data_IF_970266371404
#
_entry.id   IF_970266371404
#
_cell.length_a   1.000
_cell.length_b   1.000
_cell.length_c   1.000
_cell.angle_alpha   90.00
_cell.angle_beta   90.00
_cell.angle_gamma   90.00
#
_symmetry.space_group_name_H-M   'P 1'
#
loop_
_entity.id
_entity.type
_entity.pdbx_description
1 polymer ?
#
# COMPACT_ATOMS: atom_id res chain seq x y z
N UNK A 1 1.77 -9.64 5.50
CA UNK A 1 2.52 -8.59 5.42
C UNK A 1 3.50 -8.95 4.33
N UNK A 2 3.79 -8.10 3.63
CA UNK A 2 4.67 -8.03 2.45
C UNK A 2 5.55 -6.32 2.43
N UNK A 3 6.92 -6.64 2.59
CA UNK A 3 7.81 -5.57 2.91
C UNK A 3 8.62 -5.67 1.10
N UNK A 4 8.96 -3.82 1.17
CA UNK A 4 10.08 -4.09 0.86
C UNK A 4 10.95 -3.57 1.17
N UNK A 5 12.51 -3.89 1.16
CA UNK A 5 13.21 -3.11 1.65
C UNK A 5 14.47 -2.53 1.25
N UNK A 6 15.17 -1.25 0.80
CA UNK A 6 15.55 -0.56 -0.12
C UNK A 6 16.88 -0.26 0.77
N UNK A 7 17.79 -0.52 0.33
CA UNK A 7 19.30 0.32 1.11
C UNK A 7 20.14 -0.94 1.43
N UNK A 8 21.55 -0.63 1.53
CA UNK A 8 22.89 -1.18 1.96
C UNK A 8 22.82 -1.88 3.53
N UNK A 9 21.89 -2.59 3.82
CA UNK A 9 22.42 -3.06 5.03
C UNK A 9 21.72 -4.19 5.74
N UNK A 10 22.89 -5.22 5.45
CA UNK A 10 21.93 -7.23 5.66
C UNK A 10 21.90 -7.00 7.18
N UNK A 11 22.83 -6.26 7.98
CA UNK A 11 22.43 -6.51 9.43
C UNK A 11 21.12 -5.85 9.66
N UNK A 12 20.80 -4.92 9.24
CA UNK A 12 19.78 -3.92 9.64
C UNK A 12 18.53 -4.80 9.07
N UNK A 13 17.77 -5.18 8.40
CA UNK A 13 17.38 -5.99 7.43
C UNK A 13 16.81 -6.93 8.30
N UNK A 14 17.93 -7.56 8.80
CA UNK A 14 17.38 -9.17 9.60
C UNK A 14 17.06 -8.87 10.76
N UNK A 15 17.68 -7.66 11.57
CA UNK A 15 16.79 -7.09 12.37
C UNK A 15 15.60 -6.71 12.71
N UNK A 16 15.51 -5.92 11.82
CA UNK A 16 13.70 -5.16 10.99
C UNK A 16 13.06 -6.64 10.94
N UNK A 17 13.48 -7.54 10.05
CA UNK A 17 12.39 -8.90 9.68
C UNK A 17 12.01 -9.36 11.45
N UNK A 18 12.96 -9.74 12.46
CA UNK A 18 12.82 -10.28 14.02
C UNK A 18 11.65 -9.49 14.19
N UNK A 19 12.17 -8.44 14.60
CA UNK A 19 10.73 -7.19 15.21
C UNK A 19 9.81 -7.29 14.69
N UNK A 20 9.53 -7.10 13.78
CA UNK A 20 8.21 -6.99 12.60
C UNK A 20 7.47 -8.54 12.63
N UNK A 21 7.93 -10.10 12.37
CA UNK A 21 7.27 -11.29 12.83
C UNK A 21 7.08 -11.23 14.32
N UNK A 22 7.24 -10.42 14.96
CA UNK A 22 6.62 -10.62 16.74
C UNK A 22 5.56 -10.26 16.19
N UNK A 23 4.58 -9.54 15.38
CA UNK A 23 3.33 -9.04 15.16
C UNK A 23 2.86 -9.62 14.02
N UNK A 24 3.58 -10.04 12.56
CA UNK A 24 3.15 -10.26 11.33
C UNK A 24 4.19 -12.39 11.40
N UNK A 25 3.17 -12.95 11.92
CA UNK A 25 3.93 -14.33 11.54
C UNK A 25 4.67 -14.64 9.88
N UNK A 26 3.44 -13.91 8.93
CA UNK A 26 4.12 -14.28 7.90
C UNK A 26 4.53 -13.05 7.07
N UNK A 27 5.29 -12.59 7.68
CA UNK A 27 6.23 -11.65 6.81
C UNK A 27 7.04 -12.15 5.58
N UNK A 28 7.00 -11.51 4.98
CA UNK A 28 7.43 -11.62 3.44
C UNK A 28 8.51 -10.81 3.20
N UNK A 29 9.93 -10.65 3.37
CA UNK A 29 10.73 -8.95 3.22
C UNK A 29 11.28 -9.69 1.79
N UNK A 30 11.46 -8.53 0.90
CA UNK A 30 11.79 -8.41 -0.46
C UNK A 30 12.90 -7.40 0.00
N UNK A 31 14.41 -7.51 -0.57
CA UNK A 31 15.32 -6.46 -0.64
C UNK A 31 16.02 -6.31 -1.59
N UNK A 32 16.46 -5.21 -1.98
CA UNK A 32 17.28 -4.68 -3.40
C UNK A 32 17.94 -3.08 -2.54
N UNK A 33 19.74 -3.20 -3.38
CA UNK A 33 20.40 -2.27 -2.56
C UNK A 33 20.03 -1.08 -3.64
N UNK A 34 19.82 -1.36 -4.98
CA UNK A 34 19.20 -0.35 -6.02
C UNK A 34 18.05 0.28 -5.92
N UNK A 35 18.05 1.68 -5.84
CA UNK A 35 17.08 1.82 -6.44
C UNK A 35 16.24 1.84 -7.52
N UNK A 36 16.61 1.53 -8.62
CA UNK A 36 15.91 1.16 -9.92
C UNK A 36 15.42 -0.42 -9.43
N UNK A 37 15.76 -1.48 -9.16
CA UNK A 37 15.30 -2.99 -8.71
C UNK A 37 14.09 -2.48 -7.82
N UNK A 38 14.54 -1.83 -6.44
CA UNK A 38 13.24 -1.40 -5.58
C UNK A 38 12.29 -0.80 -6.26
N UNK A 39 12.12 -0.09 -7.11
CA UNK A 39 10.69 0.32 -7.77
C UNK A 39 9.94 -0.73 -8.26
N UNK A 40 10.85 -1.69 -9.54
CA UNK A 40 10.64 -2.69 -9.98
C UNK A 40 10.26 -4.18 -9.09
N UNK A 41 10.77 -4.09 -7.80
CA UNK A 41 10.12 -4.75 -7.05
C UNK A 41 8.64 -4.22 -6.03
N UNK A 42 8.59 -2.93 -6.01
CA UNK A 42 7.57 -2.27 -5.47
C UNK A 42 6.04 -2.85 -6.50
N UNK A 43 6.53 -2.73 -7.89
CA UNK A 43 5.68 -2.48 -8.83
C UNK A 43 5.07 -4.28 -9.53
N UNK A 44 6.49 -4.96 -9.29
CA UNK A 44 5.79 -5.98 -9.22
C UNK A 44 4.67 -7.27 -7.96
N UNK A 45 5.94 -6.55 -6.69
CA UNK A 45 5.00 -7.29 -6.06
C UNK A 45 3.90 -6.68 -5.23
N UNK A 46 3.77 -5.47 -5.18
CA UNK A 46 2.76 -4.69 -4.57
C UNK A 46 2.53 -4.96 -3.05
N UNK A 47 3.76 -4.57 -2.54
CA UNK A 47 3.94 -5.17 -0.95
C UNK A 47 3.11 -3.94 -0.25
N UNK A 48 2.92 -4.61 0.85
CA UNK A 48 1.88 -3.27 1.97
C UNK A 48 2.28 -2.19 2.86
N UNK A 49 4.05 -2.23 2.74
CA UNK A 49 4.96 -0.79 2.37
C UNK A 49 5.68 -1.09 2.26
N UNK A 50 6.88 -0.01 1.82
CA UNK A 50 8.09 -0.07 1.44
C UNK A 50 8.95 0.49 2.81
N UNK A 51 10.00 0.58 2.84
CA UNK A 51 11.12 0.87 4.01
C UNK A 51 12.62 0.99 3.31
N UNK A 52 12.98 2.39 3.18
CA UNK A 52 14.31 2.33 2.68
C UNK A 52 15.21 3.15 3.82
N UNK A 53 16.52 2.72 3.64
CA UNK A 53 17.52 2.76 4.92
C UNK A 53 18.15 4.23 4.10
N UNK A 54 18.11 5.43 4.95
CA UNK A 54 18.99 6.66 4.97
C UNK A 54 20.06 6.33 5.40
N UNK A 55 21.69 6.22 4.52
CA UNK A 55 22.95 6.36 4.69
C UNK A 55 23.28 7.64 3.93
N UNK A 56 24.12 8.60 4.24
CA UNK A 56 24.44 9.78 3.60
C UNK A 56 25.89 9.35 3.14
N UNK A 57 26.53 7.82 3.29
CA UNK A 57 27.92 7.74 2.76
C UNK A 57 27.16 6.18 1.66
N UNK A 58 25.89 6.05 1.69
CA UNK A 58 25.67 4.81 0.87
C UNK A 58 26.01 5.72 -0.72
N UNK A 59 25.60 4.71 -1.99
CA UNK A 59 25.67 5.41 -3.43
C UNK A 59 24.10 5.33 -3.99
N UNK A 60 23.09 4.30 -2.73
CA UNK A 60 21.68 5.25 -2.89
C UNK A 60 21.40 6.50 -2.56
N UNK A 61 20.66 7.42 -3.44
CA UNK A 61 20.27 8.33 -2.63
C UNK A 61 18.74 8.59 -2.10
N UNK A 62 18.63 8.27 -1.05
CA UNK A 62 17.30 7.78 -0.31
C UNK A 62 15.87 9.10 -0.65
N UNK A 63 16.42 10.25 -0.71
CA UNK A 63 15.41 11.29 -0.95
C UNK A 63 15.31 11.19 -2.57
N UNK A 64 15.56 11.14 -3.47
CA UNK A 64 15.56 10.63 -4.76
C UNK A 64 14.32 9.35 -5.01
N UNK A 65 15.15 8.93 -4.21
CA UNK A 65 14.02 7.49 -4.39
C UNK A 65 12.83 7.37 -3.37
N UNK A 66 12.46 8.41 -2.63
CA UNK A 66 11.24 8.75 -2.06
C UNK A 66 10.31 9.63 -2.97
N UNK A 67 10.81 10.69 -3.89
CA UNK A 67 10.48 11.68 -4.59
C UNK A 67 9.79 10.64 -6.18
N UNK A 68 10.52 9.60 -6.63
CA UNK A 68 10.49 8.69 -7.62
C UNK A 68 9.36 7.16 -7.10
N UNK A 69 9.12 6.58 -5.76
CA UNK A 69 8.18 6.14 -5.13
C UNK A 69 6.56 7.20 -5.44
N UNK A 70 6.45 8.51 -4.64
CA UNK A 70 5.36 8.94 -4.56
C UNK A 70 5.04 9.50 -5.90
N UNK A 71 5.95 9.55 -6.88
CA UNK A 71 5.20 10.02 -8.35
C UNK A 71 4.72 8.80 -8.98
N UNK A 72 4.89 7.52 -8.59
CA UNK A 72 3.94 6.70 -8.97
C UNK A 72 3.24 5.61 -8.04
N UNK A 73 3.47 5.34 -6.93
CA UNK A 73 2.92 5.18 -5.39
C UNK A 73 2.58 5.87 -4.34
N UNK A 74 1.47 5.64 -4.01
CA UNK A 74 0.66 5.88 -3.00
C UNK A 74 0.71 4.91 -1.43
N UNK A 75 1.98 3.95 -1.26
CA UNK A 75 1.83 3.16 -0.27
C UNK A 75 3.08 3.76 0.99
N UNK A 76 2.53 3.11 2.21
CA UNK A 76 3.51 3.34 3.22
C UNK A 76 4.82 3.68 2.82
N UNK A 77 5.57 4.37 3.20
CA UNK A 77 6.97 4.61 3.33
C UNK A 77 7.63 4.97 4.61
N UNK A 78 8.66 4.52 4.91
CA UNK A 78 9.06 4.71 6.14
C UNK A 78 10.62 4.35 5.87
N UNK A 79 11.13 5.74 6.78
CA UNK A 79 12.79 6.23 6.10
C UNK A 79 13.33 4.95 7.41
N UNK A 80 14.08 4.09 7.15
CA UNK A 80 15.29 4.31 8.52
C UNK A 80 16.35 4.74 8.47
N UNK A 81 17.20 6.01 9.60
CA UNK A 81 18.34 6.62 9.55
C UNK A 81 18.76 6.13 10.80
N UNK A 82 20.29 5.92 10.94
CA UNK A 82 21.31 6.41 11.66
C UNK A 82 21.72 7.54 12.64
N UNK A 83 21.11 8.61 11.61
CA UNK A 83 21.87 9.57 11.22
C UNK A 83 20.58 10.60 12.54
N UNK A 84 20.60 11.59 13.18
CA UNK A 84 19.82 12.25 14.00
C UNK A 84 19.59 14.18 13.66
N UNK A 85 19.68 13.58 12.23
CA UNK A 85 19.93 14.94 11.90
C UNK A 85 18.27 15.62 11.39
N UNK A 86 18.01 16.59 12.02
CA UNK A 86 16.66 16.76 12.33
C UNK A 86 16.40 17.02 10.80
N UNK A 87 17.25 18.05 9.79
CA UNK A 87 17.21 18.55 8.26
C UNK A 87 16.49 17.28 7.50
N UNK A 88 17.76 16.46 7.75
CA UNK A 88 17.05 14.84 6.55
C UNK A 88 15.84 14.37 6.77
N UNK A 89 15.37 14.30 8.34
CA UNK A 89 14.08 14.28 8.83
C UNK A 89 12.61 14.97 8.08
N UNK A 90 13.06 16.02 8.28
CA UNK A 90 12.23 17.04 7.57
C UNK A 90 12.15 16.87 6.55
N UNK A 91 13.07 16.91 5.51
CA UNK A 91 13.03 16.39 4.15
C UNK A 91 12.69 15.24 3.70
N UNK A 92 12.74 14.21 4.35
CA UNK A 92 12.24 13.37 3.95
C UNK A 92 10.22 13.18 3.71
N UNK A 93 10.43 13.75 5.36
CA UNK A 93 8.71 13.99 5.85
C UNK A 93 8.12 14.65 4.47
N UNK A 94 8.84 16.07 4.11
CA UNK A 94 7.96 17.07 3.09
C UNK A 94 8.12 16.25 1.84
N UNK A 95 8.89 15.51 1.54
CA UNK A 95 8.92 14.40 0.61
C UNK A 95 8.01 13.74 0.32
N UNK A 96 7.17 12.88 1.20
CA UNK A 96 6.05 12.07 1.53
C UNK A 96 6.83 11.06 2.27
N UNK A 97 7.70 10.93 2.99
CA UNK A 97 7.77 9.79 3.70
C UNK A 97 6.57 9.88 4.81
N UNK A 98 6.33 8.70 5.26
CA UNK A 98 5.15 8.85 5.95
C UNK A 98 5.69 8.61 7.96
N UNK A 99 7.02 8.23 7.57
CA UNK A 99 7.88 8.47 8.94
C UNK A 99 9.37 7.88 8.75
N UNK A 100 10.13 9.03 9.79
CA UNK A 100 11.49 8.36 10.05
C UNK A 100 11.97 7.75 11.20
N UNK A 101 12.07 6.58 10.88
CA UNK A 101 12.58 5.93 12.51
C UNK A 101 14.26 5.84 12.75
N UNK A 102 14.59 5.89 14.01
CA UNK A 102 15.43 5.60 14.40
C UNK A 102 15.89 4.50 14.93
N UNK A 103 17.34 3.19 14.92
CA UNK A 103 17.28 1.85 15.09
C UNK A 103 17.41 2.15 16.75
N UNK A 104 17.47 3.20 17.37
CA UNK A 104 17.42 3.16 18.63
C UNK A 104 15.83 3.33 19.56
N UNK A 105 15.34 3.49 18.34
CA UNK A 105 13.57 3.03 18.47
C UNK A 105 13.50 1.54 19.40
N UNK A 106 12.69 1.75 20.40
CA UNK A 106 12.59 0.29 21.42
C UNK A 106 11.57 -0.60 20.10
N UNK A 107 12.07 -1.99 20.07
CA UNK A 107 10.78 -2.80 19.15
C UNK A 107 9.55 -2.71 18.96
N UNK A 108 8.99 -2.18 20.35
CA UNK A 108 7.38 -2.37 20.20
C UNK A 108 7.00 -0.98 19.76
N UNK A 109 7.93 0.13 19.86
CA UNK A 109 7.69 1.56 19.50
C UNK A 109 7.57 1.10 18.01
N UNK A 110 8.74 1.07 17.25
CA UNK A 110 8.63 0.57 15.69
C UNK A 110 7.50 -0.22 15.23
N UNK A 111 7.14 -1.42 15.85
CA UNK A 111 6.13 -1.85 15.52
C UNK A 111 4.67 -1.14 15.75
N UNK A 112 4.42 -0.08 16.36
CA UNK A 112 3.14 0.62 16.94
C UNK A 112 3.20 1.58 15.94
N UNK A 113 4.65 2.33 15.30
CA UNK A 113 4.84 3.14 14.81
C UNK A 113 4.05 2.64 12.44
N UNK A 114 5.00 1.48 12.75
CA UNK A 114 4.41 1.03 11.45
C UNK A 114 2.74 0.48 11.39
N UNK A 115 2.40 -0.13 12.61
CA UNK A 115 0.68 -0.21 12.86
C UNK A 115 0.06 0.89 12.57
N UNK A 116 0.49 1.77 12.76
CA UNK A 116 -0.60 3.32 13.03
C UNK A 116 -0.26 4.26 11.76
N UNK A 117 0.90 3.76 10.76
CA UNK A 117 1.15 4.43 9.35
C UNK A 117 0.39 3.64 8.51
N UNK A 118 0.18 1.98 9.19
CA UNK A 118 -0.85 1.10 8.56
C UNK A 118 -2.09 1.36 8.39
N UNK A 119 -2.32 1.52 9.31
CA UNK A 119 -3.97 2.01 9.75
C UNK A 119 -4.15 3.50 9.12
N UNK A 120 -3.31 4.24 9.00
CA UNK A 120 -3.60 5.59 8.22
C UNK A 120 -3.84 5.51 6.97
N UNK A 121 -3.20 4.90 6.14
CA UNK A 121 -3.27 4.38 4.60
C UNK A 121 -4.22 3.70 4.32
N UNK A 122 -5.19 3.63 5.69
CA UNK A 122 -6.84 2.97 5.28
C UNK A 122 -7.89 4.17 5.15
N UNK A 123 -8.63 4.56 4.46
CA UNK A 123 -9.82 5.06 4.27
C UNK A 123 -10.76 5.06 5.83
N UNK A 124 -10.58 6.15 6.37
CA UNK A 124 -11.41 6.30 7.78
C UNK A 124 -12.63 6.42 7.57
N UNK A 125 -13.70 5.83 7.69
CA UNK A 125 -14.97 5.33 7.86
C UNK A 125 -15.41 4.67 8.97
N UNK A 126 -15.94 5.38 9.76
CA UNK A 126 -16.79 4.73 11.33
C UNK A 126 -17.06 3.60 11.80
N UNK A 127 -17.37 2.58 10.71
CA UNK A 127 -17.92 1.35 11.08
C UNK A 127 -16.77 0.72 11.06
N UNK A 128 -16.48 -0.06 11.60
CA UNK A 128 -15.53 -1.39 12.06
C UNK A 128 -16.18 -2.61 11.11
N UNK A 129 -16.91 -2.67 10.79
CA UNK A 129 -17.45 -3.58 9.61
C UNK A 129 -18.47 -3.26 8.56
N UNK A 130 -18.22 -2.97 7.58
CA UNK A 130 -19.63 -2.88 6.51
C UNK A 130 -19.59 -3.80 5.76
N UNK A 131 -21.15 -3.97 5.76
CA UNK A 131 -21.21 -5.48 4.28
C UNK A 131 -22.21 -5.08 3.26
N UNK A 132 -22.12 -5.27 1.83
CA UNK A 132 -22.33 -5.06 1.06
C UNK A 132 -22.90 -5.54 0.26
N UNK A 133 -23.96 -5.39 -1.16
CA UNK A 133 -24.16 -6.23 -1.97
C UNK A 133 -25.31 -7.29 -1.04
N UNK A 134 -25.88 -7.22 -0.13
CA UNK A 134 -26.89 -8.11 0.83
C UNK A 134 -25.83 -9.74 1.40
N UNK A 135 -24.50 -8.81 1.84
CA UNK A 135 -23.64 -9.80 2.80
C UNK A 135 -22.39 -10.37 1.67
N UNK A 136 -22.74 -10.12 0.23
CA UNK A 136 -21.95 -10.65 -0.43
C UNK A 136 -20.76 -10.71 0.05
N UNK A 137 -20.24 -8.90 0.13
CA UNK A 137 -18.85 -8.25 0.14
C UNK A 137 -19.21 -7.73 2.04
N UNK A 138 -17.81 -8.27 2.26
CA UNK A 138 -18.05 -7.53 3.78
C UNK A 138 -16.11 -7.18 3.77
N UNK A 139 -16.33 -5.80 4.47
CA UNK A 139 -15.19 -4.89 4.73
C UNK A 139 -14.95 -4.89 6.18
N UNK A 140 -14.00 -5.97 6.75
CA UNK A 140 -13.76 -4.88 7.95
C UNK A 140 -12.34 -4.23 7.89
N UNK A 141 -13.01 -2.39 8.33
CA UNK A 141 -12.04 -1.53 8.35
C UNK A 141 -10.85 -1.27 9.00
N UNK A 142 -11.14 -1.93 10.25
CA UNK A 142 -9.74 -2.28 11.37
C UNK A 142 -8.63 -3.14 11.03
N UNK A 143 -8.98 -4.30 10.17
CA UNK A 143 -7.94 -5.09 10.08
C UNK A 143 -7.52 -5.27 8.84
N UNK A 144 -8.44 -4.28 7.68
CA UNK A 144 -8.57 -4.21 6.43
C UNK A 144 -8.82 -5.73 5.68
N UNK A 145 -9.17 -6.51 6.12
CA UNK A 145 -9.96 -8.03 5.64
C UNK A 145 -11.20 -7.65 5.00
N UNK A 146 -11.06 -8.40 4.20
CA UNK A 146 -12.22 -8.22 2.37
C UNK A 146 -12.28 -9.65 2.42
N UNK A 147 -14.03 -9.77 2.68
CA UNK A 147 -14.81 -11.21 2.56
C UNK A 147 -15.81 -11.43 1.13
N UNK A 148 -15.42 -12.03 0.25
CA UNK A 148 -16.32 -12.04 -0.56
C UNK A 148 -17.04 -13.36 -0.53
N UNK A 149 -18.56 -13.77 -0.49
CA UNK A 149 -19.19 -15.02 -0.62
C UNK A 149 -18.79 -15.34 0.87
N UNK A 150 -18.49 -15.06 2.05
CA UNK A 150 -17.40 -15.58 3.58
C UNK A 150 -16.28 -16.00 2.88
N UNK A 151 -15.69 -15.84 2.12
CA UNK A 151 -14.53 -16.13 1.73
C UNK A 151 -13.09 -15.36 2.07
N UNK A 152 -12.35 -15.04 2.95
CA UNK A 152 -11.11 -14.10 3.01
C UNK A 152 -10.35 -14.01 2.05
N UNK A 153 -10.24 -12.73 1.12
CA UNK A 153 -9.59 -12.31 -0.19
C UNK A 153 -8.54 -10.83 0.16
N UNK A 154 -7.73 -12.13 -0.06
CA UNK A 154 -6.15 -10.78 -0.05
C UNK A 154 -6.31 -9.87 -0.65
N UNK A 155 -6.44 -8.82 -0.33
CA UNK A 155 -6.36 -7.30 -1.44
C UNK A 155 -4.91 -7.19 -0.57
N UNK A 156 -4.27 -5.96 -1.72
CA UNK A 156 -2.92 -5.38 -1.69
C UNK A 156 -3.35 -3.71 -1.29
N UNK A 157 -2.88 -2.70 -0.88
CA UNK A 157 -3.34 -1.61 -0.46
C UNK A 157 -3.92 -0.73 -1.22
N UNK A 158 -3.16 -0.70 -2.61
CA UNK A 158 -4.27 -0.52 -3.45
C UNK A 158 -5.19 -0.68 -4.29
N UNK A 159 -5.33 -2.30 -4.13
CA UNK A 159 -7.08 -3.12 -4.44
C UNK A 159 -7.83 -2.94 -3.31
N UNK A 160 -7.21 -2.71 -2.18
CA UNK A 160 -8.05 -2.37 -1.12
C UNK A 160 -8.92 -0.84 -1.31
N UNK A 161 -7.94 0.28 -1.34
CA UNK A 161 -8.23 1.71 -2.00
C UNK A 161 -9.11 1.84 -3.11
N UNK A 162 -8.99 0.92 -4.27
CA UNK A 162 -10.25 1.36 -5.35
C UNK A 162 -11.39 0.07 -4.74
N UNK A 163 -11.34 -0.97 -3.92
CA UNK A 163 -12.69 -1.46 -3.75
C UNK A 163 -13.35 -0.26 -2.57
N UNK A 164 -13.07 0.51 -1.43
CA UNK A 164 -13.50 0.97 -0.84
C UNK A 164 -14.02 2.10 -1.57
N UNK A 165 -13.53 2.81 -2.40
CA UNK A 165 -14.00 3.75 -3.32
C UNK A 165 -15.04 3.70 -3.97
N UNK A 166 -15.12 2.04 -4.49
CA UNK A 166 -16.27 1.79 -5.29
C UNK A 166 -17.32 1.32 -4.43
N UNK A 167 -17.23 0.83 -2.85
CA UNK A 167 -18.33 0.65 -1.79
C UNK A 167 -18.86 2.12 -1.43
N UNK A 168 -18.11 2.96 -1.57
CA UNK A 168 -18.19 4.57 -1.03
C UNK A 168 -19.42 4.87 -1.68
N UNK A 169 -19.73 4.55 -2.77
CA UNK A 169 -20.63 5.31 -4.01
C UNK A 169 -21.68 4.32 -4.44
N UNK A 170 -21.63 3.21 -3.54
CA UNK A 170 -23.53 2.90 -2.98
C UNK A 170 -23.66 2.14 -4.30
N UNK A 171 -23.18 1.21 -4.78
CA UNK A 171 -23.50 1.04 -6.28
C UNK A 171 -23.71 1.73 -7.38
N UNK A 172 -23.23 3.13 -7.17
CA UNK A 172 -23.14 4.29 -8.17
C UNK A 172 -21.62 4.25 -8.85
N UNK A 173 -21.65 4.80 -9.84
CA UNK A 173 -21.05 4.73 -10.85
C UNK A 173 -19.46 5.76 -10.54
N UNK A 174 -18.20 5.18 -10.28
CA UNK A 174 -16.98 6.03 -10.42
C UNK A 174 -16.14 5.39 -11.32
N UNK A 175 -16.14 6.62 -11.76
CA UNK A 175 -15.24 7.37 -12.68
C UNK A 175 -13.68 6.96 -12.83
N UNK A 176 -12.57 6.32 -14.07
CA UNK A 176 -11.15 6.16 -14.25
C UNK A 176 -10.56 7.16 -13.58
N UNK A 177 -11.08 8.23 -13.49
CA UNK A 177 -10.15 9.41 -13.12
C UNK A 177 -10.41 9.45 -11.24
N UNK A 178 -11.73 9.23 -11.05
CA UNK A 178 -11.68 9.43 -9.16
C UNK A 178 -11.40 8.32 -8.61
N UNK A 179 -10.85 7.04 -9.30
CA UNK A 179 -10.28 6.01 -9.07
C UNK A 179 -8.67 6.32 -9.09
N UNK A 180 -8.43 6.38 -9.86
CA UNK A 180 -7.22 6.73 -9.63
C UNK A 180 -6.65 8.19 -8.75
N UNK A 181 -7.04 8.80 -8.82
CA UNK A 181 -7.01 9.97 -7.61
C UNK A 181 -7.21 9.61 -6.40
N UNK A 182 -8.35 8.53 -5.85
CA UNK A 182 -8.32 7.79 -4.78
C UNK A 182 -7.45 7.17 -4.45
N UNK A 183 -7.03 6.28 -5.50
CA UNK A 183 -5.61 5.03 -4.63
C UNK A 183 -4.60 5.19 -5.47
N UNK A 184 -4.10 6.37 -6.04
CA UNK A 184 -2.97 6.83 -5.94
C UNK A 184 -2.43 8.33 -6.19
N UNK A 185 -3.40 8.77 -5.15
CA UNK A 185 -3.63 10.57 -4.98
C UNK A 185 -3.41 11.45 -6.20
N UNK A 186 -3.72 13.24 -5.78
CA UNK A 186 -4.26 14.05 -6.97
C UNK A 186 -3.47 14.26 -8.12
N UNK A 187 -2.44 13.89 -7.59
CA UNK A 187 -1.18 14.40 -9.01
C UNK A 187 -0.54 13.29 -10.08
N UNK A 188 -1.38 12.24 -9.65
CA UNK A 188 -0.88 10.65 -10.26
C UNK A 188 -1.48 10.98 -11.71
N UNK A 189 -0.78 11.02 -12.79
CA UNK A 189 -1.08 11.40 -14.40
C UNK A 189 -0.86 9.98 -15.23
N UNK A 190 -1.62 9.10 -14.47
CA UNK A 190 -1.40 7.49 -14.65
C UNK A 190 -1.90 7.36 -16.00
N UNK A 191 -1.81 6.33 -17.25
CA UNK A 191 -1.95 5.74 -18.01
C UNK A 191 -3.52 5.04 -17.85
N UNK A 192 -4.47 5.35 -17.97
CA UNK A 192 -5.84 4.35 -17.77
C UNK A 192 -5.41 2.83 -17.88
N UNK A 193 -4.98 2.62 -18.69
CA UNK A 193 -4.57 1.09 -19.08
C UNK A 193 -4.35 0.23 -17.82
N UNK A 194 -3.17 1.36 -16.75
CA UNK A 194 -2.74 1.41 -15.22
C UNK A 194 -4.35 0.79 -14.82
N UNK A 195 -5.34 1.35 -14.41
CA UNK A 195 -6.29 1.01 -13.79
C UNK A 195 -7.14 -0.31 -14.24
N UNK A 196 -6.67 -0.56 -15.62
CA UNK A 196 -7.72 -1.96 -16.04
C UNK A 196 -6.87 -2.70 -15.45
N UNK A 197 -5.55 -3.02 -15.34
CA UNK A 197 -5.02 -3.92 -14.86
C UNK A 197 -4.92 -4.63 -13.45
N UNK A 198 -5.15 -3.42 -12.28
CA UNK A 198 -5.95 -3.28 -11.13
C UNK A 198 -7.04 -4.10 -11.58
N UNK A 199 -8.23 -4.00 -12.02
CA UNK A 199 -9.64 -4.38 -11.71
C UNK A 199 -9.31 -5.67 -12.51
N UNK A 200 -8.67 -5.79 -13.55
CA UNK A 200 -8.76 -7.35 -13.74
C UNK A 200 -7.94 -8.54 -12.35
N UNK A 201 -6.94 -8.02 -11.40
CA UNK A 201 -6.33 -8.69 -11.06
C UNK A 201 -7.36 -8.42 -9.25
N UNK A 202 -8.76 -7.74 -9.04
CA UNK A 202 -9.33 -7.57 -8.35
C UNK A 202 -10.35 -8.41 -8.85
N UNK A 203 -11.06 -8.61 -9.91
CA UNK A 203 -11.82 -9.57 -10.62
C UNK A 203 -11.40 -11.07 -10.62
N UNK A 204 -10.31 -11.44 -10.70
CA UNK A 204 -9.41 -12.60 -10.55
C UNK A 204 -9.56 -13.13 -9.05
N UNK A 205 -9.74 -11.96 -7.91
CA UNK A 205 -9.74 -12.50 -6.55
C UNK A 205 -10.67 -12.53 -6.24
N UNK A 206 -11.94 -11.75 -6.58
CA UNK A 206 -13.58 -11.11 -6.10
C UNK A 206 -14.26 -12.10 -6.56
N UNK A 207 -14.28 -12.09 -8.13
CA UNK A 207 -15.45 -12.48 -9.17
C UNK A 207 -15.00 -14.53 -9.11
N UNK A 208 -16.60 -15.01 -9.00
CA UNK A 208 -16.53 -16.56 -9.59
C UNK A 208 -15.93 -16.74 -10.86
N UNK A 209 -16.33 -15.85 -11.87
CA UNK A 209 -15.97 -16.08 -13.01
C UNK A 209 -15.36 -14.36 -13.48
N UNK A 210 -13.59 -14.26 -13.68
CA UNK A 210 -13.91 -13.04 -14.03
C UNK A 210 -13.33 -12.64 -15.14
N UNK A 211 -13.95 -13.51 -15.88
CA UNK A 211 -14.40 -13.44 -17.47
C UNK A 211 -15.73 -12.71 -17.56
N UNK A 212 -16.83 -12.89 -16.43
CA UNK A 212 -18.34 -12.51 -16.54
C UNK A 212 -18.32 -12.01 -15.39
N UNK A 213 -17.59 -10.66 -15.03
CA UNK A 213 -18.11 -10.43 -13.71
C UNK A 213 -19.26 -9.64 -13.58
N UNK A 214 -19.13 -9.82 -11.98
CA UNK A 214 -20.92 -9.41 -11.47
C UNK A 214 -20.86 -8.74 -10.42
N UNK A 215 -19.55 -8.50 -9.80
CA UNK A 215 -19.40 -7.84 -8.46
C UNK A 215 -18.85 -6.24 -9.42
N UNK A 216 -17.54 -6.41 -10.16
CA UNK A 216 -16.90 -5.01 -10.67
C UNK A 216 -17.50 -4.77 -11.97
N UNK A 217 -18.50 -4.12 -12.33
CA UNK A 217 -19.30 -4.37 -13.39
C UNK A 217 -18.19 -2.75 -13.77
N UNK A 218 -17.98 -3.09 -15.29
CA UNK A 218 -17.48 -1.82 -16.72
C UNK A 218 -18.63 -1.36 -17.29
N UNK A 219 -18.73 0.29 -16.74
CA UNK A 219 -19.57 1.29 -17.74
C UNK A 219 -18.70 1.79 -18.28
N UNK A 220 -19.09 1.65 -20.06
CA UNK A 220 -18.32 1.69 -21.26
C UNK A 220 -18.25 3.07 -21.13
N UNK A 221 -17.25 3.92 -21.39
CA UNK A 221 -16.85 5.25 -21.49
C UNK A 221 -16.62 6.02 -20.09
N UNK A 222 -17.20 5.24 -18.87
CA UNK A 222 -17.46 6.24 -17.61
C UNK A 222 -16.39 5.45 -16.45
N UNK A 223 -16.64 4.57 -16.65
CA UNK A 223 -15.74 3.58 -15.31
C UNK A 223 -16.14 2.36 -14.83
N UNK A 224 -16.28 2.30 -13.71
CA UNK A 224 -16.47 0.91 -12.68
C UNK A 224 -17.44 0.85 -11.53
N UNK A 225 -18.81 0.16 -11.53
CA UNK A 225 -19.51 0.12 -9.88
C UNK A 225 -19.35 -1.13 -9.48
N UNK A 226 -19.73 -1.20 -8.33
CA UNK A 226 -20.48 -2.70 -7.56
C UNK A 226 -21.81 -3.00 -7.96
N UNK A 227 -22.12 -4.54 -8.26
CA UNK A 227 -23.36 -4.72 -8.46
C UNK A 227 -23.69 -5.59 -7.84
#
# INVERSE_FOLDING_TARGET
MKAVCVGETSGLWQTIALILRVRWRDLTMLQSTEAREGIELIYREEPDTVIVHHDPAATLDCFDFISEVRSFFDIPLIVISQSNDVTDKVRALEMGADDWVTPSTLPMEFIAEVNAILRRCSPHDNELTSSFLNGKLTINHATHEVFVYGKDVKLTPIEYKIICQLVKSDGGVVSRASLLHSAWGPDYRADPEFLKKYIYRLRAKMEQDPAHPELIVTERGVGYRLS
#
